data_IF_438189651583
#
_entry.id   IF_438189651583
#
_cell.length_a   1.000
_cell.length_b   1.000
_cell.length_c   1.000
_cell.angle_alpha   90.00
_cell.angle_beta   90.00
_cell.angle_gamma   90.00
#
_symmetry.space_group_name_H-M   'P 1'
#
loop_
_entity.id
_entity.type
_entity.pdbx_description
1 polymer ?
#
# COMPACT_ATOMS: atom_id res chain seq x y z
N UNK A 1 -12.66 -7.71 -15.95
CA UNK A 1 -11.66 -6.95 -16.10
C UNK A 1 -11.78 -6.40 -14.32
N UNK A 2 -12.68 -6.80 -13.54
CA UNK A 2 -12.91 -6.56 -12.34
C UNK A 2 -12.02 -6.48 -11.49
N UNK A 3 -10.57 -6.96 -11.46
CA UNK A 3 -9.41 -7.35 -10.64
C UNK A 3 -8.96 -6.33 -9.89
N UNK A 4 -8.04 -5.59 -11.34
CA UNK A 4 -7.28 -4.54 -12.32
C UNK A 4 -7.44 -3.39 -11.17
N UNK A 5 -8.54 -2.55 -11.60
CA UNK A 5 -8.97 -1.65 -10.71
C UNK A 5 -8.24 -1.74 -9.14
N UNK A 6 -9.29 -2.81 -8.49
CA UNK A 6 -8.98 -2.78 -7.02
C UNK A 6 -7.45 -2.83 -6.76
N UNK A 7 -7.31 -3.88 -7.35
CA UNK A 7 -5.49 -4.22 -6.92
C UNK A 7 -4.55 -3.24 -7.68
N UNK A 8 -5.05 -2.28 -8.07
CA UNK A 8 -3.85 -0.73 -8.50
C UNK A 8 -3.67 -0.05 -7.42
N UNK A 9 -4.91 0.09 -6.64
CA UNK A 9 -5.37 1.08 -5.85
C UNK A 9 -4.56 0.47 -4.56
N UNK A 10 -4.84 -0.63 -4.16
CA UNK A 10 -4.45 -1.27 -3.14
C UNK A 10 -2.83 -2.03 -3.16
N UNK A 11 -2.01 -1.35 -4.46
CA UNK A 11 -0.58 -1.98 -4.79
C UNK A 11 0.43 -1.81 -4.19
N UNK A 12 0.56 -0.41 -3.76
CA UNK A 12 1.45 0.17 -2.97
C UNK A 12 1.46 -0.43 -1.61
N UNK A 13 0.31 -0.84 -0.59
CA UNK A 13 0.09 -1.65 0.58
C UNK A 13 0.57 -2.83 0.47
N UNK A 14 0.34 -3.70 -0.72
CA UNK A 14 0.57 -5.20 -1.26
C UNK A 14 1.91 -5.27 -1.17
N UNK A 15 2.94 -4.28 -1.73
CA UNK A 15 4.19 -4.73 -1.81
C UNK A 15 4.77 -5.55 -0.39
N UNK A 16 4.56 -5.14 0.58
CA UNK A 16 4.97 -6.01 1.83
C UNK A 16 4.04 -6.86 2.17
N UNK A 17 2.99 -7.56 1.33
CA UNK A 17 2.65 -8.32 1.82
C UNK A 17 3.28 -9.42 2.08
N UNK A 18 2.23 -10.92 2.91
CA UNK A 18 3.40 -12.09 2.95
C UNK A 18 3.19 -12.87 1.90
N UNK A 19 4.45 -13.34 1.00
CA UNK A 19 4.55 -14.18 -0.12
C UNK A 19 3.27 -15.21 -0.32
N UNK A 20 2.93 -15.83 1.00
CA UNK A 20 1.75 -16.69 0.87
C UNK A 20 0.63 -16.06 0.45
N UNK A 21 0.35 -14.65 0.75
CA UNK A 21 -1.02 -14.49 0.37
C UNK A 21 -0.68 -13.88 -1.15
N UNK A 22 0.49 -13.64 -1.68
CA UNK A 22 0.14 -13.05 -3.45
C UNK A 22 0.38 -14.36 -3.49
N UNK A 23 0.76 -15.47 -3.42
CA UNK A 23 0.30 -16.98 -3.75
C UNK A 23 -1.41 -17.37 -3.58
N UNK A 24 -1.64 -17.01 -3.14
CA UNK A 24 -3.51 -17.43 -2.80
C UNK A 24 -4.30 -16.33 -4.17
N UNK A 25 -3.83 -15.10 -4.10
CA UNK A 25 -4.06 -13.93 -5.14
C UNK A 25 -3.95 -14.71 -6.35
N UNK A 26 -2.46 -15.56 -6.64
CA UNK A 26 -2.42 -16.02 -8.43
C UNK A 26 -3.28 -17.27 -8.40
N UNK A 27 -3.46 -17.78 -7.11
CA UNK A 27 -4.74 -18.78 -7.45
C UNK A 27 -5.81 -18.69 -7.86
N UNK A 28 -6.48 -17.07 -7.24
CA UNK A 28 -7.53 -16.84 -7.80
C UNK A 28 -7.57 -16.38 -9.42
N UNK A 29 -6.52 -15.87 -9.55
CA UNK A 29 -6.03 -15.11 -11.00
C UNK A 29 -6.58 -16.71 -12.03
N UNK A 30 -5.55 -17.49 -11.09
CA UNK A 30 -5.54 -18.31 -12.76
C UNK A 30 -6.92 -19.52 -12.73
N UNK A 31 -7.39 -19.61 -11.55
CA UNK A 31 -8.87 -20.76 -11.56
C UNK A 31 -9.94 -19.30 -12.51
N UNK A 32 -9.66 -17.96 -12.48
CA UNK A 32 -10.71 -16.67 -12.96
C UNK A 32 -10.12 -17.03 -14.89
N UNK A 33 -8.85 -16.93 -14.93
CA UNK A 33 -8.66 -17.01 -16.55
C UNK A 33 -8.64 -18.39 -17.18
N UNK A 34 -8.80 -19.79 -16.45
CA UNK A 34 -9.29 -20.87 -16.74
C UNK A 34 -10.43 -21.10 -17.19
N UNK A 35 -11.47 -20.39 -16.31
CA UNK A 35 -12.87 -20.18 -16.51
C UNK A 35 -13.18 -19.14 -17.43
N UNK A 36 -12.42 -17.91 -17.60
CA UNK A 36 -13.02 -17.64 -18.61
C UNK A 36 -12.56 -17.75 -20.19
N UNK A 37 -11.94 -18.83 -19.86
CA UNK A 37 -11.15 -19.18 -21.52
C UNK A 37 -11.93 -20.75 -21.60
N UNK A 38 -12.96 -20.99 -20.82
CA UNK A 38 -13.55 -22.66 -20.79
C UNK A 38 -12.14 -23.47 -20.99
N UNK A 39 -11.11 -23.42 -20.62
CA UNK A 39 -9.73 -24.42 -20.17
C UNK A 39 -9.55 -25.30 -19.91
N UNK A 40 -9.36 -26.50 -20.48
CA UNK A 40 -9.38 -27.81 -19.58
C UNK A 40 -8.22 -28.15 -18.41
N UNK A 41 -7.69 -28.45 -17.67
CA UNK A 41 -7.33 -28.67 -16.67
C UNK A 41 -5.89 -28.74 -16.83
N UNK A 42 -5.28 -29.44 -17.57
CA UNK A 42 -4.31 -30.27 -18.72
C UNK A 42 -3.13 -28.94 -19.22
N UNK A 43 -4.26 -27.63 -19.32
CA UNK A 43 -3.68 -26.27 -19.70
C UNK A 43 -2.92 -26.18 -19.61
N UNK A 44 -1.81 -25.21 -19.68
CA UNK A 44 -0.66 -25.10 -18.76
C UNK A 44 -1.16 -23.08 -18.20
N UNK A 45 -0.26 -23.19 -17.28
CA UNK A 45 -1.28 -21.61 -16.75
C UNK A 45 -0.33 -20.31 -17.91
N UNK A 46 1.21 -21.19 -17.93
CA UNK A 46 1.81 -20.22 -18.69
C UNK A 46 1.13 -19.58 -19.99
N UNK A 47 0.54 -20.73 -20.71
CA UNK A 47 -0.26 -20.51 -22.14
C UNK A 47 -1.49 -19.99 -21.84
N UNK A 48 -2.14 -19.93 -20.95
CA UNK A 48 -3.22 -18.62 -20.74
C UNK A 48 -2.68 -17.68 -20.12
N UNK A 49 -1.75 -17.32 -19.73
CA UNK A 49 -1.16 -16.12 -19.58
C UNK A 49 -0.44 -15.13 -20.92
N UNK A 50 0.20 -16.13 -21.67
CA UNK A 50 0.71 -15.75 -23.05
C UNK A 50 -0.59 -15.25 -23.81
N UNK A 51 -1.83 -16.31 -23.71
CA UNK A 51 -2.57 -16.06 -24.47
C UNK A 51 -3.41 -14.95 -24.24
N UNK A 52 -4.02 -14.75 -23.28
CA UNK A 52 -4.61 -13.48 -22.26
C UNK A 52 -3.92 -12.26 -22.07
N UNK A 53 -2.66 -11.81 -23.01
CA UNK A 53 -1.58 -10.98 -22.68
C UNK A 53 -1.65 -10.45 -21.43
N UNK A 54 -2.15 -11.39 -20.06
CA UNK A 54 -1.77 -10.80 -19.03
C UNK A 54 -0.96 -11.25 -18.33
N UNK A 55 0.25 -10.37 -17.30
CA UNK A 55 0.86 -10.32 -16.23
C UNK A 55 0.26 -11.23 -15.08
N UNK A 56 0.80 -12.19 -14.40
CA UNK A 56 1.03 -12.37 -13.53
C UNK A 56 0.67 -11.57 -12.13
N UNK A 57 0.14 -11.99 -11.36
CA UNK A 57 -0.34 -10.96 -9.82
C UNK A 57 0.88 -10.17 -9.37
N UNK A 58 1.83 -11.55 -9.09
CA UNK A 58 3.06 -10.56 -8.50
C UNK A 58 3.73 -9.65 -9.10
N UNK A 59 4.34 -9.60 -10.50
CA UNK A 59 5.04 -9.01 -11.33
C UNK A 59 3.93 -7.70 -11.89
N UNK A 60 2.71 -7.89 -11.88
CA UNK A 60 1.87 -6.42 -12.15
C UNK A 60 2.19 -5.74 -10.67
N UNK A 61 1.89 -6.19 -9.75
CA UNK A 61 1.84 -5.73 -8.49
C UNK A 61 3.16 -4.98 -8.24
N UNK A 62 4.65 -5.97 -8.49
CA UNK A 62 5.61 -5.18 -8.72
C UNK A 62 6.15 -4.67 -9.31
N UNK A 63 5.50 -4.05 -10.76
CA UNK A 63 6.15 -3.28 -11.51
C UNK A 63 4.81 -2.02 -11.33
N UNK A 64 3.90 -2.18 -10.48
CA UNK A 64 2.70 -1.18 -9.88
C UNK A 64 3.31 0.04 -8.75
N UNK A 65 3.99 -1.30 -7.96
CA UNK A 65 4.70 -0.60 -6.28
C UNK A 65 5.73 -0.57 -7.02
N UNK A 66 6.98 -0.34 -7.78
CA UNK A 66 7.91 0.49 -8.63
C UNK A 66 7.41 1.95 -9.04
N UNK A 67 6.31 1.97 -9.65
CA UNK A 67 5.99 3.27 -10.52
C UNK A 67 5.38 4.36 -9.21
N UNK A 68 4.86 3.63 -8.64
CA UNK A 68 4.14 4.11 -7.34
C UNK A 68 5.31 4.75 -6.17
N UNK A 69 6.19 4.04 -5.88
CA UNK A 69 7.65 4.57 -5.35
C UNK A 69 8.84 5.55 -5.89
N UNK A 70 8.37 5.70 -7.17
CA UNK A 70 9.42 6.37 -8.02
C UNK A 70 8.20 7.55 -8.59
N UNK A 71 7.55 7.43 -8.88
CA UNK A 71 6.59 8.72 -8.52
C UNK A 71 6.58 9.52 -7.06
N UNK A 72 6.87 8.76 -6.07
CA UNK A 72 6.66 9.39 -5.04
C UNK A 72 8.22 9.65 -4.62
N UNK A 73 8.89 9.30 -5.11
CA UNK A 73 10.55 9.91 -5.02
C UNK A 73 10.91 10.97 -5.67
N UNK A 74 9.92 11.05 -6.64
CA UNK A 74 10.79 12.58 -7.89
C UNK A 74 9.47 13.99 -7.79
N UNK A 75 8.45 13.69 -6.33
CA UNK A 75 7.32 14.50 -5.93
C UNK A 75 8.30 15.91 -5.59
N UNK A 76 7.14 16.89 -5.71
CA UNK A 76 7.97 18.31 -5.25
C UNK A 76 7.88 18.35 -3.57
N UNK A 77 7.27 16.92 -3.16
CA UNK A 77 6.83 17.83 -1.60
C UNK A 77 8.21 16.88 -0.76
N UNK A 78 8.89 16.94 0.19
CA UNK A 78 9.72 16.38 0.75
C UNK A 78 9.72 15.45 1.89
N UNK A 79 8.44 15.63 1.87
CA UNK A 79 7.38 14.70 3.19
C UNK A 79 7.25 13.64 2.31
N UNK A 80 6.94 13.92 1.51
CA UNK A 80 6.63 12.44 0.73
C UNK A 80 7.85 11.41 0.20
N UNK A 81 9.01 12.25 -0.06
CA UNK A 81 10.39 11.65 -0.13
C UNK A 81 10.72 11.21 1.07
N UNK A 82 10.80 11.42 2.15
CA UNK A 82 11.21 11.26 2.98
C UNK A 82 9.97 10.09 3.49
N UNK A 83 9.11 9.77 3.27
CA UNK A 83 8.79 8.45 3.44
C UNK A 83 8.29 7.38 2.72
N UNK A 84 9.24 7.61 1.60
CA UNK A 84 9.63 6.36 0.58
C UNK A 84 11.40 5.58 1.36
N UNK A 85 12.07 6.64 1.62
CA UNK A 85 13.14 6.14 2.52
C UNK A 85 13.18 5.50 4.19
N UNK A 86 11.12 5.52 4.23
CA UNK A 86 11.19 4.83 5.75
C UNK A 86 11.69 3.58 6.21
N UNK A 87 13.01 3.39 6.87
CA UNK A 87 13.32 2.20 7.63
C UNK A 87 12.77 2.28 8.68
N UNK A 88 11.54 1.03 9.22
CA UNK A 88 10.69 1.26 9.98
C UNK A 88 11.96 0.56 11.31
N UNK A 89 11.72 1.11 12.53
CA UNK A 89 12.64 0.75 13.64
C UNK A 89 12.96 -0.59 13.77
N UNK A 90 13.73 -1.12 14.39
CA UNK A 90 14.19 -2.54 14.53
C UNK A 90 13.26 -3.50 15.55
N UNK A 91 12.56 -4.10 15.76
CA UNK A 91 11.75 -4.79 16.53
C UNK A 91 11.71 -4.79 18.01
N UNK A 92 12.10 -3.87 18.51
CA UNK A 92 12.50 -4.01 20.08
C UNK A 92 10.87 -4.16 20.54
N UNK A 93 10.58 -4.99 20.99
CA UNK A 93 9.66 -5.26 22.07
C UNK A 93 8.37 -4.18 21.91
N UNK A 94 7.71 -4.47 20.94
CA UNK A 94 6.33 -3.55 20.34
C UNK A 94 5.50 -3.73 21.83
N UNK A 95 5.70 -2.99 23.08
CA UNK A 95 4.84 -2.28 24.06
C UNK A 95 3.51 -2.07 23.13
N UNK A 96 2.48 -2.59 23.29
CA UNK A 96 1.45 -2.44 22.40
C UNK A 96 0.90 -0.95 23.18
N UNK A 97 1.07 0.11 21.78
CA UNK A 97 0.90 1.84 22.35
C UNK A 97 -0.78 1.89 22.51
N UNK A 98 -0.78 2.27 23.86
CA UNK A 98 -2.17 2.35 24.37
C UNK A 98 -3.00 3.22 23.77
N UNK A 99 -4.62 2.82 23.28
CA UNK A 99 -5.15 3.07 22.09
C UNK A 99 -5.25 4.81 22.17
N UNK A 100 -5.48 4.83 23.74
CA UNK A 100 -5.80 6.62 23.96
C UNK A 100 -4.81 7.39 24.56
N UNK A 101 -3.39 7.30 24.26
CA UNK A 101 -2.47 8.90 24.73
C UNK A 101 -1.72 8.63 23.22
N UNK A 102 -1.79 9.84 22.90
CA UNK A 102 -1.22 10.52 21.92
C UNK A 102 0.09 11.00 22.43
N UNK A 103 0.97 10.68 22.38
CA UNK A 103 2.63 11.23 23.03
C UNK A 103 3.50 11.63 21.75
N UNK A 104 3.11 12.06 20.23
CA UNK A 104 3.34 12.51 19.46
C UNK A 104 4.00 14.17 20.02
N UNK A 105 5.18 14.64 20.14
CA UNK A 105 6.09 15.17 20.41
C UNK A 105 5.08 17.00 19.17
N UNK A 106 4.98 17.66 20.03
CA UNK A 106 4.10 18.98 19.04
C UNK A 106 4.78 19.00 18.22
N UNK A 107 3.96 19.00 17.13
CA UNK A 107 4.63 19.86 15.94
C UNK A 107 3.59 21.30 15.47
N UNK A 108 4.98 21.61 15.03
CA UNK A 108 5.16 23.47 14.73
C UNK A 108 3.61 23.90 14.68
N UNK A 109 2.73 22.78 14.30
CA UNK A 109 1.71 23.19 13.56
C UNK A 109 -0.13 22.95 14.85
N UNK A 110 0.62 21.70 15.97
CA UNK A 110 -0.10 21.74 17.43
C UNK A 110 0.24 23.30 17.77
N UNK A 111 1.46 23.42 18.16
CA UNK A 111 2.13 24.36 18.87
C UNK A 111 1.46 25.72 18.79
N UNK A 112 1.01 26.26 17.02
CA UNK A 112 0.31 27.10 16.45
C UNK A 112 -1.43 27.17 17.09
N UNK A 113 -2.11 25.77 17.08
CA UNK A 113 -3.09 26.29 17.25
C UNK A 113 -3.85 26.21 19.04
N UNK A 114 -2.48 25.44 19.57
CA UNK A 114 -3.03 25.57 21.16
C UNK A 114 -2.59 27.24 21.64
N UNK A 115 -1.80 27.82 20.90
CA UNK A 115 -1.63 29.23 20.89
C UNK A 115 -2.88 30.34 20.60
N UNK A 116 -2.87 29.55 19.25
CA UNK A 116 -4.95 30.49 18.73
C UNK A 116 -6.20 30.14 19.93
N UNK A 117 -5.92 28.86 20.68
CA UNK A 117 -6.79 28.41 21.11
C UNK A 117 -6.91 29.28 22.70
N UNK A 118 -5.73 29.36 23.14
CA UNK A 118 -5.39 30.04 24.35
C UNK A 118 -5.99 31.55 24.18
N UNK A 119 -5.17 32.52 22.86
CA UNK A 119 -5.48 33.97 22.89
C UNK A 119 -7.12 33.41 22.53
N UNK A 120 -7.68 32.80 21.99
CA UNK A 120 -9.47 32.67 22.01
C UNK A 120 -9.85 33.23 23.07
N UNK A 121 -9.77 32.14 24.16
CA UNK A 121 -10.12 31.98 25.58
C UNK A 121 -9.66 33.47 26.23
N UNK A 122 -8.67 34.16 26.04
CA UNK A 122 -8.66 35.33 26.98
C UNK A 122 -8.91 36.49 26.17
N UNK A 123 -9.88 36.56 25.15
CA UNK A 123 -10.77 37.49 24.25
C UNK A 123 -11.67 37.18 24.98
N UNK A 124 -12.60 36.12 25.32
CA UNK A 124 -14.09 35.89 25.46
C UNK A 124 -14.21 36.01 27.46
N UNK A 125 -13.16 36.54 28.20
CA UNK A 125 -13.77 37.05 29.67
C UNK A 125 -13.45 38.38 28.99
#
# INVERSE_FOLDING_TARGET
MCIRPVMTYACSSFAHAHPKTLYDLQIVQNKFCRSALNAPWYVRNSVLHRGLENPTISKFMKDASERFFDIANSHPNPLLVSAVSYEPPPPHHFCRRSRNVLLDLPDDLTVEMEKLVEVNKMVID
#
